data_IF_458462216656
#
_entry.id   IF_458462216656
#
_cell.length_a   1.000
_cell.length_b   1.000
_cell.length_c   1.000
_cell.angle_alpha   90.00
_cell.angle_beta   90.00
_cell.angle_gamma   90.00
#
_symmetry.space_group_name_H-M   'P 1'
#
loop_
_entity.id
_entity.type
_entity.pdbx_description
1 polymer ?
#
# COMPACT_ATOMS: atom_id res chain seq x y z
N UNK A 1 -23.78 28.86 38.92
CA UNK A 1 -22.87 27.49 39.10
C UNK A 1 -23.15 26.06 38.84
N UNK A 2 -23.33 25.12 37.60
CA UNK A 2 -22.85 24.09 36.89
C UNK A 2 -22.59 24.40 35.49
N UNK A 3 -21.37 24.30 35.49
CA UNK A 3 -20.67 23.89 34.23
C UNK A 3 -21.01 22.30 33.70
N UNK A 4 -21.54 22.48 32.40
CA UNK A 4 -21.74 21.56 31.85
C UNK A 4 -20.61 20.60 31.07
N UNK A 5 -19.74 19.88 30.98
CA UNK A 5 -18.72 18.87 30.40
C UNK A 5 -19.22 18.99 28.98
N UNK A 6 -19.04 18.93 27.48
CA UNK A 6 -19.55 18.22 26.61
C UNK A 6 -18.25 18.23 26.08
N UNK A 7 -17.57 16.74 26.31
CA UNK A 7 -16.79 15.94 25.87
C UNK A 7 -17.10 15.74 23.98
N UNK A 8 -16.80 16.16 23.57
CA UNK A 8 -16.56 15.63 22.21
C UNK A 8 -15.19 14.78 21.63
N UNK A 9 -16.50 13.53 21.30
CA UNK A 9 -15.36 12.42 20.88
C UNK A 9 -15.46 12.49 19.11
N UNK A 10 -14.18 13.10 18.52
CA UNK A 10 -13.76 12.66 16.98
C UNK A 10 -14.05 11.34 16.74
N UNK A 11 -15.10 11.19 15.54
CA UNK A 11 -15.63 9.87 14.50
C UNK A 11 -14.81 10.35 13.84
N UNK A 12 -13.31 9.40 13.40
CA UNK A 12 -12.97 9.23 12.36
C UNK A 12 -13.90 8.36 11.42
N UNK A 13 -14.35 8.47 10.62
CA UNK A 13 -15.72 7.86 9.54
C UNK A 13 -15.07 6.98 8.66
N UNK A 14 -14.55 6.10 9.06
CA UNK A 14 -13.87 4.84 7.46
C UNK A 14 -15.39 4.06 7.11
N UNK A 15 -15.47 4.89 5.84
CA UNK A 15 -16.60 4.70 4.90
C UNK A 15 -16.14 3.51 3.90
N UNK A 16 -16.31 1.90 4.55
CA UNK A 16 -16.82 0.66 3.92
C UNK A 16 -18.07 1.05 3.03
N UNK A 17 -17.89 1.18 1.41
CA UNK A 17 -18.87 1.02 1.13
C UNK A 17 -18.92 0.18 -0.16
N UNK A 18 -18.89 -1.02 0.59
CA UNK A 18 -19.77 -2.56 -0.36
C UNK A 18 -21.32 -2.00 -0.76
N UNK A 19 -21.30 -1.82 -2.24
CA UNK A 19 -22.44 -1.98 -3.11
C UNK A 19 -22.63 -3.16 -3.66
N UNK A 20 -22.97 -4.40 -2.89
CA UNK A 20 -23.58 -5.46 -4.53
C UNK A 20 -25.33 -5.19 -4.35
N UNK A 21 -25.61 -4.10 -5.70
CA UNK A 21 -27.16 -5.09 -6.12
C UNK A 21 -27.36 -6.01 -7.25
N UNK A 22 -27.96 -6.63 -6.80
CA UNK A 22 -28.79 -8.32 -7.87
C UNK A 22 -29.45 -8.12 -8.07
N UNK A 23 -29.88 -8.06 -9.04
CA UNK A 23 -31.35 -7.46 -10.21
C UNK A 23 -31.64 -8.86 -10.23
N UNK A 24 -32.74 -8.59 -9.51
CA UNK A 24 -33.71 -9.87 -9.33
C UNK A 24 -34.41 -9.37 -10.82
N UNK A 25 -34.76 -10.28 -12.07
CA UNK A 25 -35.63 -10.33 -13.03
C UNK A 25 -35.93 -12.00 -13.74
N UNK A 26 -37.64 -11.94 -13.04
CA UNK A 26 -37.76 -13.39 -13.51
C UNK A 26 -37.98 -13.63 -14.93
N UNK A 27 -37.40 -14.71 -15.33
CA UNK A 27 -37.72 -15.25 -16.81
C UNK A 27 -38.63 -16.60 -16.88
N UNK A 28 -39.90 -16.47 -16.98
CA UNK A 28 -41.06 -17.65 -17.55
C UNK A 28 -40.22 -18.82 -17.85
N UNK A 29 -40.67 -19.79 -18.00
CA UNK A 29 -40.02 -20.86 -18.08
C UNK A 29 -41.66 -21.21 -19.78
N UNK A 30 -41.11 -21.26 -20.97
CA UNK A 30 -41.42 -21.49 -22.29
C UNK A 30 -40.41 -22.46 -22.97
N UNK A 31 -40.92 -23.85 -22.81
CA UNK A 31 -40.14 -24.80 -23.76
C UNK A 31 -40.66 -25.14 -24.99
N UNK A 32 -40.09 -24.57 -26.34
CA UNK A 32 -40.21 -24.79 -27.24
C UNK A 32 -39.16 -26.01 -28.18
N UNK A 33 -38.77 -26.97 -28.52
CA UNK A 33 -38.02 -27.77 -28.92
C UNK A 33 -37.85 -27.10 -30.45
N UNK A 34 -36.70 -26.31 -31.03
CA UNK A 34 -36.53 -26.71 -32.55
C UNK A 34 -34.84 -27.48 -32.39
N UNK A 35 -35.13 -28.80 -33.04
CA UNK A 35 -33.85 -28.90 -33.05
C UNK A 35 -33.04 -28.62 -34.22
N UNK A 36 -31.77 -27.54 -33.96
CA UNK A 36 -30.89 -27.29 -34.83
C UNK A 36 -29.80 -27.85 -34.60
N UNK A 37 -29.25 -28.29 -36.10
CA UNK A 37 -27.73 -28.61 -36.00
C UNK A 37 -26.84 -28.33 -35.74
N UNK A 38 -25.68 -28.45 -34.81
CA UNK A 38 -24.97 -27.65 -34.06
C UNK A 38 -23.71 -28.19 -35.53
N UNK A 39 -23.36 -26.94 -36.26
CA UNK A 39 -22.34 -27.24 -36.87
C UNK A 39 -20.94 -27.20 -36.83
N UNK A 40 -20.12 -28.30 -37.00
CA UNK A 40 -18.71 -27.90 -36.20
C UNK A 40 -17.80 -26.53 -35.65
N UNK A 41 -17.48 -26.67 -35.40
CA UNK A 41 -16.31 -25.09 -34.67
C UNK A 41 -15.80 -24.19 -35.81
N UNK A 42 -15.63 -23.58 -36.33
CA UNK A 42 -14.50 -22.47 -36.57
C UNK A 42 -13.94 -21.94 -35.75
N UNK A 43 -12.60 -22.55 -35.89
CA UNK A 43 -11.63 -22.03 -34.96
C UNK A 43 -11.40 -20.04 -35.39
N UNK A 44 -11.86 -19.38 -34.31
CA UNK A 44 -11.77 -18.30 -34.34
C UNK A 44 -10.71 -17.93 -33.83
N UNK A 45 -9.61 -17.64 -35.13
CA UNK A 45 -8.01 -17.32 -35.24
C UNK A 45 -8.10 -16.20 -33.85
N UNK A 46 -7.82 -16.31 -32.74
CA UNK A 46 -7.08 -15.31 -31.89
C UNK A 46 -6.36 -14.23 -33.08
N UNK A 47 -6.85 -13.61 -33.21
CA UNK A 47 -6.24 -11.72 -33.65
C UNK A 47 -5.06 -11.41 -32.66
N UNK A 48 -4.17 -11.49 -32.71
CA UNK A 48 -2.89 -11.13 -32.09
C UNK A 48 -3.16 -9.51 -31.54
N UNK A 49 -3.86 -9.56 -30.26
CA UNK A 49 -4.14 -8.21 -29.78
C UNK A 49 -2.79 -7.07 -29.91
N UNK A 50 -3.18 -6.10 -30.61
CA UNK A 50 -2.55 -5.00 -31.10
C UNK A 50 -1.30 -4.60 -29.56
N UNK A 51 -0.18 -4.56 -29.31
CA UNK A 51 0.51 -3.86 -28.41
C UNK A 51 -0.16 -3.27 -27.61
N UNK A 52 -0.46 -2.70 -26.73
CA UNK A 52 -0.90 -2.26 -25.67
C UNK A 52 0.12 -0.87 -25.58
N UNK A 53 0.35 0.57 -25.93
CA UNK A 53 1.04 1.79 -26.23
C UNK A 53 0.43 2.17 -24.87
N UNK A 54 1.68 2.35 -23.44
CA UNK A 54 1.25 3.26 -22.65
C UNK A 54 1.99 4.66 -22.84
N UNK A 55 1.32 5.87 -22.89
CA UNK A 55 2.35 7.02 -22.88
C UNK A 55 3.13 6.98 -21.66
N UNK A 56 4.11 7.89 -21.41
CA UNK A 56 4.94 7.89 -20.41
C UNK A 56 4.12 9.04 -19.48
N UNK A 57 4.34 8.98 -18.24
CA UNK A 57 3.49 9.72 -17.03
C UNK A 57 4.03 11.46 -17.51
N UNK A 58 4.99 11.46 -18.17
CA UNK A 58 5.75 12.95 -18.34
C UNK A 58 5.51 13.64 -17.13
N UNK A 59 6.64 14.44 -16.80
CA UNK A 59 7.37 14.99 -15.46
C UNK A 59 8.77 15.39 -15.63
N UNK A 60 8.28 17.06 -15.09
CA UNK A 60 9.54 17.55 -15.10
C UNK A 60 10.35 17.59 -13.20
N UNK A 61 11.90 17.59 -13.48
CA UNK A 61 12.42 17.44 -12.11
C UNK A 61 13.14 18.77 -12.01
N UNK A 62 13.51 19.08 -11.27
CA UNK A 62 14.65 20.09 -10.44
C UNK A 62 14.88 19.65 -9.12
N UNK A 63 16.22 20.03 -8.43
CA UNK A 63 16.45 19.91 -7.16
C UNK A 63 16.73 21.30 -6.82
N UNK A 64 16.37 21.70 -5.85
CA UNK A 64 16.63 22.88 -4.58
C UNK A 64 18.28 22.47 -3.96
N UNK A 65 18.75 24.11 -3.86
CA UNK A 65 19.98 23.93 -3.17
C UNK A 65 20.14 23.13 -1.86
N UNK A 66 18.96 22.85 -1.10
CA UNK A 66 18.77 22.13 -0.03
C UNK A 66 19.19 20.99 -0.14
N UNK A 67 18.83 20.04 -1.46
CA UNK A 67 18.62 18.63 -1.37
C UNK A 67 17.69 18.53 -2.17
N UNK A 68 16.23 18.71 -1.93
CA UNK A 68 14.95 18.36 -1.74
C UNK A 68 15.02 18.40 -3.79
N UNK A 69 14.78 17.28 -3.68
CA UNK A 69 14.27 16.79 -5.10
C UNK A 69 12.70 17.06 -5.30
N UNK A 70 12.49 17.93 -6.55
CA UNK A 70 11.43 18.09 -6.79
C UNK A 70 10.35 17.53 -8.08
N UNK A 71 9.64 17.21 -8.02
CA UNK A 71 9.09 16.73 -9.78
C UNK A 71 7.62 17.13 -9.34
N UNK A 72 7.06 17.46 -11.03
CA UNK A 72 6.01 18.10 -11.55
C UNK A 72 5.71 17.60 -13.08
N UNK A 73 4.24 16.93 -12.63
CA UNK A 73 3.15 16.81 -13.62
C UNK A 73 1.79 17.32 -14.01
N UNK A 74 2.54 18.55 -14.89
CA UNK A 74 1.38 19.33 -14.99
C UNK A 74 0.42 18.66 -16.16
N UNK A 75 -1.17 19.02 -15.76
CA UNK A 75 -2.30 18.65 -16.57
C UNK A 75 -3.12 19.56 -15.87
N UNK A 76 -3.26 20.61 -17.06
CA UNK A 76 -4.58 21.22 -17.03
C UNK A 76 -6.08 21.28 -17.65
N UNK A 77 -5.82 19.85 -18.19
CA UNK A 77 -7.66 19.10 -18.10
C UNK A 77 -8.44 18.77 -16.73
N UNK A 78 -7.84 19.01 -15.45
CA UNK A 78 -8.69 18.91 -14.30
C UNK A 78 -8.11 20.92 -13.56
N UNK A 79 -9.22 20.36 -12.60
CA UNK A 79 -9.64 21.65 -12.02
C UNK A 79 -8.99 21.24 -10.73
N UNK A 80 -7.74 20.51 -10.18
CA UNK A 80 -7.89 20.30 -8.95
C UNK A 80 -5.75 19.76 -8.91
N UNK A 81 -5.61 19.62 -8.03
CA UNK A 81 -3.91 19.32 -7.95
C UNK A 81 -3.77 18.18 -6.52
N UNK A 82 -2.98 17.63 -6.37
CA UNK A 82 -2.30 16.83 -5.51
C UNK A 82 -0.67 17.29 -5.44
N UNK A 83 -0.20 17.46 -4.18
CA UNK A 83 0.94 17.75 -3.46
C UNK A 83 1.12 16.64 -2.57
N UNK A 84 2.32 15.30 -2.64
CA UNK A 84 2.75 14.14 -2.09
C UNK A 84 4.33 15.04 -1.81
N UNK A 85 4.52 14.55 -0.28
CA UNK A 85 5.96 14.08 0.50
C UNK A 85 6.39 12.83 0.47
N UNK A 86 7.41 12.26 -0.09
CA UNK A 86 7.64 11.06 -0.11
C UNK A 86 9.39 11.00 0.87
N UNK A 87 8.83 10.50 1.50
CA UNK A 87 10.53 9.80 2.52
C UNK A 87 10.84 8.69 2.53
N UNK A 88 11.85 8.42 2.28
CA UNK A 88 13.10 7.09 2.06
C UNK A 88 13.14 6.68 3.72
N UNK A 89 11.81 6.48 4.37
CA UNK A 89 11.99 5.64 5.37
C UNK A 89 10.63 5.15 5.96
N UNK A 90 10.91 3.52 6.45
CA UNK A 90 9.80 3.07 6.87
C UNK A 90 9.87 2.31 7.95
N UNK A 91 8.84 1.36 8.21
CA UNK A 91 8.97 0.44 9.17
C UNK A 91 10.49 -0.23 9.26
N UNK A 92 11.11 -0.38 7.88
CA UNK A 92 12.30 -1.26 8.33
C UNK A 92 13.29 -0.40 8.99
N UNK A 93 13.32 0.70 8.96
CA UNK A 93 13.98 1.83 10.03
C UNK A 93 13.67 2.17 11.62
N UNK A 94 13.33 1.58 11.84
CA UNK A 94 12.10 1.73 13.25
C UNK A 94 13.35 1.68 14.22
N UNK A 95 13.55 2.20 15.53
CA UNK A 95 14.91 1.93 16.10
C UNK A 95 14.38 0.62 17.03
N UNK A 96 15.54 0.06 16.94
CA UNK A 96 15.31 -1.60 17.85
C UNK A 96 15.00 -1.69 19.17
N UNK A 97 13.66 -2.07 18.68
CA UNK A 97 12.67 -2.01 20.43
C UNK A 97 11.49 -1.66 20.34
N UNK A 98 11.64 -0.67 18.88
CA UNK A 98 10.28 0.10 18.79
C UNK A 98 9.51 -0.11 17.77
N UNK A 99 9.11 -1.39 17.56
CA UNK A 99 8.52 -1.02 16.29
C UNK A 99 7.08 -0.81 15.92
N UNK A 100 6.78 -0.42 14.79
CA UNK A 100 5.60 0.48 14.83
C UNK A 100 6.05 1.85 14.57
N UNK A 101 6.86 2.05 15.52
CA UNK A 101 7.93 3.59 15.34
C UNK A 101 7.27 4.59 13.91
N UNK A 102 7.44 3.93 12.96
CA UNK A 102 7.36 5.06 11.53
C UNK A 102 5.90 5.16 11.19
N UNK A 103 4.75 4.16 11.37
CA UNK A 103 3.84 4.28 11.66
C UNK A 103 3.00 5.17 13.16
N UNK A 104 3.93 5.17 13.90
CA UNK A 104 3.49 6.08 14.84
C UNK A 104 3.81 7.49 14.56
N UNK A 105 4.66 7.45 13.87
CA UNK A 105 5.41 8.62 13.38
C UNK A 105 4.73 9.70 12.58
N UNK A 106 3.93 8.76 11.60
CA UNK A 106 2.87 9.63 10.79
C UNK A 106 1.62 10.39 11.36
N UNK A 107 1.02 9.41 12.56
CA UNK A 107 0.02 10.09 12.91
C UNK A 107 0.16 11.39 13.61
N UNK A 108 1.36 11.05 14.70
CA UNK A 108 1.79 12.64 14.82
C UNK A 108 2.50 13.54 13.90
N UNK A 109 2.50 13.68 12.71
CA UNK A 109 2.91 14.61 11.60
C UNK A 109 1.78 15.30 11.53
N UNK A 110 0.40 15.16 11.53
CA UNK A 110 -1.16 15.27 11.48
C UNK A 110 -1.10 16.63 12.65
N UNK A 111 -0.42 16.25 13.74
CA UNK A 111 -1.05 16.43 15.14
C UNK A 111 -0.45 18.14 15.01
N UNK A 112 0.70 19.19 15.02
CA UNK A 112 1.16 20.13 15.13
C UNK A 112 2.38 20.73 14.49
N UNK A 113 2.51 21.61 13.72
CA UNK A 113 3.56 22.07 13.48
C UNK A 113 3.67 24.07 14.40
N UNK A 114 4.83 24.55 14.30
CA UNK A 114 5.05 25.60 15.03
C UNK A 114 4.47 26.51 14.79
N UNK A 115 3.21 26.55 13.40
CA UNK A 115 2.64 27.78 12.67
C UNK A 115 0.93 26.82 12.71
N UNK A 116 0.91 25.63 12.80
CA UNK A 116 -0.39 24.51 12.41
C UNK A 116 -0.59 24.11 13.81
N UNK A 117 -1.68 24.86 14.80
CA UNK A 117 -1.95 23.87 15.88
C UNK A 117 -2.80 22.42 15.05
N UNK A 118 -3.24 21.85 16.39
CA UNK A 118 -3.80 20.35 16.26
C UNK A 118 -5.06 20.67 15.25
N UNK A 119 -5.57 19.34 14.49
CA UNK A 119 -6.64 19.72 13.58
C UNK A 119 -6.50 20.86 12.47
N UNK A 120 -5.87 21.39 12.34
CA UNK A 120 -5.80 22.34 11.62
C UNK A 120 -5.53 22.21 10.03
N UNK A 121 -4.28 21.02 9.86
CA UNK A 121 -3.94 20.17 8.52
C UNK A 121 -5.29 19.40 8.01
N UNK A 122 -5.80 18.62 8.83
CA UNK A 122 -7.39 18.50 8.50
C UNK A 122 -7.90 19.44 7.04
N UNK A 123 -8.08 20.38 8.35
CA UNK A 123 -9.27 21.85 8.02
C UNK A 123 -8.63 22.41 6.89
N UNK A 124 -7.37 22.38 6.73
CA UNK A 124 -6.76 23.05 5.12
C UNK A 124 -7.32 22.24 4.23
N UNK A 125 -7.74 21.10 4.18
CA UNK A 125 -7.92 19.81 3.02
C UNK A 125 -9.56 20.44 3.05
N UNK A 126 -10.13 19.81 4.08
CA UNK A 126 -11.59 19.61 4.30
C UNK A 126 -12.74 20.62 4.14
N UNK A 127 -12.16 22.09 4.49
CA UNK A 127 -12.91 23.36 4.49
C UNK A 127 -12.91 23.88 3.21
N UNK A 128 -12.16 22.97 1.99
CA UNK A 128 -12.36 23.53 0.55
C UNK A 128 -12.37 22.05 -0.28
N UNK A 129 -13.15 21.05 0.34
CA UNK A 129 -13.74 19.74 -0.56
C UNK A 129 -12.26 19.43 -1.20
N UNK A 130 -11.58 19.42 -0.14
CA UNK A 130 -10.43 18.42 -0.47
C UNK A 130 -10.06 17.08 0.28
N UNK A 131 -8.68 16.37 -0.10
CA UNK A 131 -8.74 15.35 1.15
C UNK A 131 -7.22 14.96 1.83
N UNK A 132 -6.82 15.05 2.76
CA UNK A 132 -5.88 14.52 3.37
C UNK A 132 -5.22 13.24 3.39
N UNK A 133 -4.69 12.31 3.20
CA UNK A 133 -4.04 11.18 4.30
C UNK A 133 -2.47 10.88 4.31
N UNK A 134 -1.67 9.80 4.62
CA UNK A 134 -0.67 9.42 4.74
C UNK A 134 -0.78 8.30 4.72
N UNK A 135 0.21 6.81 4.47
CA UNK A 135 0.68 5.75 4.36
C UNK A 135 2.20 5.21 5.22
N UNK A 136 2.50 4.77 5.86
CA UNK A 136 3.30 3.90 6.61
C UNK A 136 3.68 2.45 4.89
N UNK A 137 5.05 2.29 4.79
CA UNK A 137 5.38 1.06 4.33
C UNK A 137 6.59 0.38 5.23
N UNK A 138 7.01 -0.51 4.26
CA UNK A 138 8.21 -1.07 5.38
C UNK A 138 9.68 -0.31 4.91
N UNK A 139 9.31 0.47 3.33
CA UNK A 139 10.53 1.32 3.02
C UNK A 139 10.47 2.44 3.15
N UNK A 140 9.12 3.09 2.95
CA UNK A 140 8.57 4.13 2.49
C UNK A 140 7.35 5.15 3.60
N UNK A 141 7.53 6.60 3.72
CA UNK A 141 6.45 6.58 4.10
C UNK A 141 6.07 8.41 3.52
N UNK A 142 4.69 8.05 3.21
CA UNK A 142 4.28 9.13 2.42
C UNK A 142 3.10 9.83 2.92
N UNK A 143 3.01 11.41 2.62
CA UNK A 143 2.03 12.52 2.81
C UNK A 143 1.34 13.29 1.28
N UNK A 144 -0.18 13.37 1.36
CA UNK A 144 -0.71 13.46 -0.01
C UNK A 144 -2.06 14.03 0.20
N UNK A 145 -1.77 15.16 -0.08
CA UNK A 145 -3.29 15.84 -0.34
C UNK A 145 -3.54 16.08 -1.78
N UNK A 146 -5.11 16.00 -2.21
CA UNK A 146 -6.25 16.73 -3.44
C UNK A 146 -6.98 17.72 -3.05
N UNK A 147 -6.76 19.10 -3.69
CA UNK A 147 -7.46 19.91 -3.30
C UNK A 147 -7.77 20.51 -4.71
N UNK A 148 -8.95 21.67 -4.91
CA UNK A 148 -9.18 22.46 -6.01
C UNK A 148 -7.95 23.57 -6.31
N UNK A 149 -7.25 23.57 -7.26
CA UNK A 149 -6.05 24.03 -7.84
C UNK A 149 -5.61 25.58 -7.14
N UNK A 150 -6.86 26.30 -7.42
CA UNK A 150 -6.40 27.30 -6.36
C UNK A 150 -6.17 27.28 -4.85
N UNK A 151 -6.51 26.22 -4.10
CA UNK A 151 -5.49 25.87 -2.52
C UNK A 151 -4.51 25.73 -2.75
N UNK A 152 -3.84 24.98 -3.87
CA UNK A 152 -2.42 24.99 -4.18
C UNK A 152 -1.02 25.62 -2.71
N UNK A 153 -1.20 26.75 -3.05
CA UNK A 153 -0.07 27.04 -1.66
C UNK A 153 -0.46 26.96 -0.61
N UNK A 154 -1.66 27.31 0.20
CA UNK A 154 -1.78 26.12 1.62
C UNK A 154 -1.10 24.76 1.19
N UNK A 155 -0.79 23.86 0.47
CA UNK A 155 -0.34 22.64 0.80
C UNK A 155 0.48 22.70 1.02
N UNK A 156 1.32 23.33 -0.32
CA UNK A 156 2.69 23.59 -0.19
C UNK A 156 3.07 24.23 1.09
N UNK A 157 2.42 24.99 1.87
CA UNK A 157 3.04 26.06 3.19
C UNK A 157 2.39 25.07 4.30
N UNK A 158 1.95 24.09 4.18
CA UNK A 158 1.56 23.01 5.23
C UNK A 158 2.50 21.88 5.07
N UNK A 159 3.17 21.65 3.88
CA UNK A 159 4.07 20.51 3.85
C UNK A 159 5.45 20.96 4.16
N UNK A 160 5.53 22.38 3.99
CA UNK A 160 7.11 22.74 4.54
C UNK A 160 6.74 23.13 6.02
N UNK A 161 6.14 23.24 6.77
CA UNK A 161 5.53 22.90 8.18
C UNK A 161 5.62 21.60 8.66
N UNK A 162 5.11 20.78 7.74
CA UNK A 162 5.11 19.05 8.46
C UNK A 162 6.46 18.63 8.14
N UNK A 163 7.80 19.42 7.56
CA UNK A 163 8.82 19.35 7.26
C UNK A 163 9.90 19.71 7.76
N UNK A 164 9.67 21.15 8.23
CA UNK A 164 10.85 21.64 8.51
C UNK A 164 10.18 22.46 10.12
N UNK A 165 8.94 22.06 10.67
CA UNK A 165 8.84 22.71 12.11
C UNK A 165 7.74 21.70 13.27
N UNK A 166 8.13 20.57 13.09
CA UNK A 166 7.21 19.57 14.01
C UNK A 166 7.03 19.96 15.24
N UNK A 167 5.82 20.39 15.88
CA UNK A 167 5.80 19.98 17.35
C UNK A 167 5.21 19.12 18.05
N UNK A 168 5.53 18.38 19.09
CA UNK A 168 4.84 17.25 19.83
C UNK A 168 5.21 17.53 21.06
N UNK A 169 4.26 17.43 21.69
CA UNK A 169 4.39 17.26 23.31
C UNK A 169 3.74 15.96 23.69
N UNK A 170 4.24 16.31 25.25
CA UNK A 170 4.00 14.94 25.87
C UNK A 170 2.30 14.17 25.88
N UNK A 171 1.69 14.74 25.71
CA UNK A 171 0.03 14.81 25.86
C UNK A 171 -0.29 14.25 24.33
N UNK A 172 0.17 15.05 23.06
CA UNK A 172 -0.37 14.55 21.72
C UNK A 172 0.78 13.18 21.35
N UNK A 173 1.92 13.12 22.02
CA UNK A 173 2.43 12.08 21.87
C UNK A 173 1.84 10.61 22.74
N UNK A 174 1.22 10.91 24.06
CA UNK A 174 0.48 10.00 24.37
C UNK A 174 -0.90 9.37 23.90
N UNK A 175 -1.58 10.48 23.47
CA UNK A 175 -2.59 10.03 23.04
C UNK A 175 -2.74 9.52 21.79
N UNK A 176 -1.09 9.61 20.93
CA UNK A 176 -1.34 9.09 19.59
C UNK A 176 -0.91 8.00 19.91
N UNK A 177 0.44 7.87 20.74
CA UNK A 177 0.33 6.51 20.90
C UNK A 177 -1.03 5.23 21.61
N UNK A 178 -1.29 6.08 22.39
CA UNK A 178 -3.19 5.38 22.50
C UNK A 178 -4.30 4.41 21.12
N UNK A 179 -4.36 5.30 20.74
CA UNK A 179 -4.81 5.23 18.86
C UNK A 179 -4.32 4.24 18.33
N UNK A 180 -2.73 4.40 17.99
CA UNK A 180 -2.24 3.32 17.50
C UNK A 180 -2.11 1.64 17.91
N UNK A 181 -2.48 1.82 19.39
CA UNK A 181 -2.89 0.44 20.15
C UNK A 181 -3.76 0.12 19.73
N UNK A 182 -4.93 1.34 20.25
CA UNK A 182 -6.38 0.82 19.20
C UNK A 182 -6.57 0.08 17.88
N UNK A 183 -5.28 0.72 17.20
CA UNK A 183 -5.35 0.21 15.41
C UNK A 183 -4.92 -0.70 15.48
N UNK A 184 -4.02 -1.53 16.31
CA UNK A 184 -3.03 -2.59 16.80
C UNK A 184 -4.46 -3.80 17.07
N UNK A 185 -5.20 -3.10 18.22
CA UNK A 185 -6.17 -4.18 19.09
C UNK A 185 -7.07 -4.08 17.32
N UNK A 186 -8.06 -3.02 17.07
CA UNK A 186 -8.79 -3.36 15.96
C UNK A 186 -8.41 -4.09 14.40
N UNK A 187 -7.15 -3.87 13.96
CA UNK A 187 -6.60 -4.21 12.84
C UNK A 187 -5.66 -5.74 12.83
N UNK A 188 -5.35 -5.80 13.91
CA UNK A 188 -4.37 -7.28 13.69
C UNK A 188 -5.10 -8.38 15.28
N UNK A 189 -5.80 -8.03 16.24
CA UNK A 189 -6.31 -8.84 17.15
C UNK A 189 -7.60 -9.01 16.90
N UNK A 190 -8.54 -8.43 16.77
CA UNK A 190 -9.79 -8.20 16.42
C UNK A 190 -10.41 -9.15 15.15
N UNK A 191 -9.97 -8.52 13.67
CA UNK A 191 -9.59 -9.36 12.33
C UNK A 191 -9.50 -10.57 12.62
N UNK A 192 -10.11 -11.37 11.87
CA UNK A 192 -9.70 -13.37 11.51
C UNK A 192 -8.80 -12.85 10.65
N UNK A 193 -7.63 -14.21 10.88
CA UNK A 193 -6.27 -13.74 10.41
C UNK A 193 -5.55 -12.96 10.69
N UNK A 194 -5.84 -11.81 11.15
CA UNK A 194 -4.78 -10.58 11.30
C UNK A 194 -3.46 -10.72 12.03
N UNK A 195 -3.58 -11.24 13.47
CA UNK A 195 -2.22 -11.47 14.32
C UNK A 195 -1.23 -12.47 12.80
N UNK A 196 -1.84 -13.43 12.06
CA UNK A 196 -0.88 -14.40 11.24
C UNK A 196 -0.23 -13.09 10.18
N UNK A 197 -1.39 -12.49 9.17
CA UNK A 197 -0.92 -11.55 8.56
C UNK A 197 -0.48 -10.31 8.56
N UNK A 198 -0.42 -9.99 9.83
CA UNK A 198 0.36 -8.91 10.49
C UNK A 198 1.90 -8.85 11.28
N UNK A 199 1.48 -10.00 11.63
CA UNK A 199 2.92 -9.82 12.31
C UNK A 199 3.36 -10.97 12.74
N UNK A 200 2.73 -12.73 12.71
CA UNK A 200 3.45 -13.86 12.65
C UNK A 200 4.30 -14.16 11.01
N UNK A 201 3.47 -13.99 9.83
CA UNK A 201 3.98 -14.57 8.59
C UNK A 201 4.97 -13.57 8.31
N UNK A 202 5.51 -12.18 8.08
CA UNK A 202 6.46 -11.55 7.88
C UNK A 202 7.80 -12.10 9.13
N UNK A 203 7.11 -12.61 10.50
CA UNK A 203 8.15 -13.01 11.56
C UNK A 203 8.89 -14.17 11.64
N UNK A 204 8.14 -14.82 10.89
CA UNK A 204 8.71 -15.91 10.35
C UNK A 204 9.35 -16.02 8.96
N UNK A 205 9.21 -15.43 7.86
CA UNK A 205 9.14 -15.96 6.53
C UNK A 205 11.10 -15.21 7.28
N UNK A 206 11.24 -13.67 7.41
CA UNK A 206 12.28 -13.16 7.84
C UNK A 206 13.21 -13.34 8.82
N UNK A 207 14.35 -13.47 9.15
CA UNK A 207 15.37 -13.95 10.02
C UNK A 207 16.24 -12.91 10.82
N UNK A 208 16.91 -12.32 9.80
CA UNK A 208 17.93 -11.23 10.25
C UNK A 208 17.36 -10.06 10.02
N UNK A 209 16.52 -9.69 8.97
CA UNK A 209 16.64 -8.38 8.02
C UNK A 209 15.27 -7.20 9.11
N UNK A 210 15.82 -6.50 8.90
CA UNK A 210 14.41 -5.39 9.39
C UNK A 210 13.18 -6.05 9.08
N UNK A 211 13.00 -6.40 8.25
CA UNK A 211 11.64 -6.59 7.51
C UNK A 211 10.57 -7.36 8.23
N UNK A 212 11.31 -8.66 8.83
CA UNK A 212 11.04 -9.36 10.10
C UNK A 212 10.09 -8.47 11.13
N UNK A 213 10.55 -7.29 10.94
CA UNK A 213 9.22 -6.62 12.45
C UNK A 213 7.83 -5.83 11.32
N UNK A 214 6.88 -6.10 12.24
CA UNK A 214 5.42 -5.91 11.66
C UNK A 214 5.54 -4.03 11.81
N UNK A 215 4.89 -4.01 10.73
CA UNK A 215 5.26 -1.96 10.81
C UNK A 215 3.82 -1.65 11.56
N UNK A 216 2.67 -2.30 11.58
CA UNK A 216 2.20 -2.02 12.86
C UNK A 216 2.94 -2.31 14.39
N UNK A 217 3.89 -2.61 14.12
CA UNK A 217 4.59 -2.74 15.62
C UNK A 217 4.01 -4.22 17.08
N UNK A 218 4.14 -3.73 18.17
CA UNK A 218 3.56 -4.34 18.87
C UNK A 218 3.06 -3.23 20.41
N UNK A 219 2.53 -3.64 21.05
CA UNK A 219 2.28 -3.04 22.14
C UNK A 219 2.95 -2.55 23.22
N UNK A 220 4.04 -3.63 23.67
CA UNK A 220 5.31 -3.50 24.09
C UNK A 220 6.26 -2.55 23.69
N UNK A 221 6.09 -2.64 22.49
CA UNK A 221 6.98 -1.53 21.71
C UNK A 221 6.78 -0.11 21.51
N UNK A 222 5.45 -0.03 21.42
CA UNK A 222 5.01 1.11 21.41
C UNK A 222 5.23 1.86 22.91
N UNK A 223 4.66 1.30 23.94
CA UNK A 223 4.98 1.76 24.97
C UNK A 223 6.08 2.22 25.39
N UNK A 224 7.04 1.38 25.43
CA UNK A 224 8.50 1.76 24.85
C UNK A 224 9.14 2.87 24.39
N UNK A 225 8.44 3.47 23.43
CA UNK A 225 8.80 4.86 22.52
C UNK A 225 8.62 5.88 23.31
N UNK A 226 9.55 6.79 23.27
CA UNK A 226 9.87 8.42 23.85
C UNK A 226 9.36 9.20 23.15
N UNK A 227 9.50 10.49 23.54
CA UNK A 227 9.52 11.65 22.94
C UNK A 227 10.38 12.19 22.55
N UNK A 228 12.11 11.63 22.69
CA UNK A 228 13.32 11.85 22.47
C UNK A 228 13.45 11.28 21.01
N UNK A 229 12.61 9.99 20.90
CA UNK A 229 12.79 8.89 19.80
C UNK A 229 12.03 9.38 18.76
N UNK A 230 10.87 10.26 19.22
CA UNK A 230 10.33 11.04 17.98
C UNK A 230 11.03 12.15 17.48
N UNK A 231 11.69 12.74 18.54
CA UNK A 231 12.61 13.88 17.84
C UNK A 231 13.43 13.74 17.17
N UNK A 232 14.28 12.64 17.62
CA UNK A 232 15.59 12.39 16.86
C UNK A 232 14.86 11.62 15.60
N UNK A 233 13.53 10.78 15.30
CA UNK A 233 13.47 10.02 13.91
C UNK A 233 13.39 11.27 13.35
N UNK A 234 12.27 12.49 13.32
CA UNK A 234 12.14 13.29 12.81
C UNK A 234 13.23 14.12 11.96
N UNK A 235 14.52 14.35 13.01
CA UNK A 235 15.47 15.37 12.50
C UNK A 235 16.61 14.27 11.64
N UNK A 236 16.38 13.00 11.63
CA UNK A 236 17.14 12.03 11.00
C UNK A 236 16.88 11.84 9.25
N UNK A 237 15.31 11.58 9.68
CA UNK A 237 14.71 11.11 8.38
C UNK A 237 13.91 12.39 7.85
N UNK A 238 13.42 13.41 8.30
CA UNK A 238 12.50 14.13 7.61
C UNK A 238 12.98 15.01 7.58
N UNK A 239 14.00 15.59 6.44
CA UNK A 239 14.87 16.30 5.90
C UNK A 239 14.43 16.16 4.25
N UNK A 240 15.11 17.65 3.37
CA UNK A 240 15.09 17.78 2.05
C UNK A 240 15.86 16.46 1.36
N UNK A 241 17.01 15.90 1.75
CA UNK A 241 17.54 15.31 0.93
C UNK A 241 17.42 14.02 1.31
N UNK A 242 16.07 13.64 1.98
CA UNK A 242 15.58 12.03 2.38
C UNK A 242 14.30 12.15 1.60
N UNK A 243 13.63 13.23 0.74
CA UNK A 243 12.19 13.28 -0.06
C UNK A 243 12.50 13.55 -1.02
N UNK A 244 11.38 13.13 -1.60
CA UNK A 244 10.37 13.18 -3.40
C UNK A 244 9.46 14.51 -2.72
N UNK A 245 9.48 15.78 -3.27
CA UNK A 245 8.20 16.76 -3.34
C UNK A 245 7.56 16.01 -4.64
N UNK A 246 6.26 16.19 -4.82
CA UNK A 246 5.55 15.63 -5.91
C UNK A 246 4.48 16.66 -6.26
N UNK A 247 4.23 17.20 -7.65
CA UNK A 247 2.94 18.14 -7.71
C UNK A 247 2.41 17.84 -8.82
N UNK A 248 1.17 17.38 -9.16
CA UNK A 248 0.71 17.14 -9.87
C UNK A 248 -0.84 17.82 -9.94
N UNK A 249 -1.21 18.15 -11.60
CA UNK A 249 -2.28 18.51 -12.00
C UNK A 249 -2.10 20.07 -12.05
N UNK A 250 -3.22 20.81 -11.68
CA UNK A 250 -3.43 21.86 -12.35
C UNK A 250 -2.54 23.32 -11.62
N UNK A 251 -1.89 24.06 -12.12
CA UNK A 251 -0.75 25.04 -11.68
C UNK A 251 -0.08 25.76 -12.78
N UNK A 252 0.25 27.35 -12.69
CA UNK A 252 1.17 27.68 -13.46
C UNK A 252 2.31 26.95 -12.54
N UNK A 253 3.56 26.90 -13.48
CA UNK A 253 4.83 26.51 -13.12
C UNK A 253 5.52 27.26 -12.50
N UNK A 254 5.80 28.99 -12.97
CA UNK A 254 6.12 29.89 -12.44
C UNK A 254 6.06 30.17 -10.95
N UNK A 255 4.64 30.36 -10.75
CA UNK A 255 4.16 30.14 -9.50
C UNK A 255 4.74 28.99 -8.50
N UNK A 256 4.42 27.97 -9.01
CA UNK A 256 4.90 27.30 -8.08
C UNK A 256 6.03 26.47 -7.91
N UNK A 257 7.20 27.61 -8.88
CA UNK A 257 8.48 26.94 -8.36
C UNK A 257 8.59 28.20 -7.64
N UNK A 258 7.82 29.81 -7.53
CA UNK A 258 8.03 30.52 -6.53
C UNK A 258 7.87 30.53 -5.01
N UNK A 259 6.88 29.52 -5.02
CA UNK A 259 6.13 29.29 -3.95
C UNK A 259 7.16 27.99 -3.45
N UNK A 260 7.46 27.01 -4.02
CA UNK A 260 8.36 25.38 -3.59
C UNK A 260 10.00 26.27 -3.31
N UNK A 261 10.34 27.53 -3.37
CA UNK A 261 11.81 28.01 -3.44
C UNK A 261 11.24 29.19 -1.71
N UNK A 262 10.30 29.73 -1.61
CA UNK A 262 9.80 30.40 -0.50
C UNK A 262 10.18 29.21 0.29
N UNK A 263 9.06 28.58 0.20
CA UNK A 263 8.35 27.71 1.57
C UNK A 263 9.49 26.24 1.63
N UNK A 264 10.29 25.80 1.54
CA UNK A 264 11.12 24.49 1.19
C UNK A 264 12.66 25.05 1.25
N UNK A 265 13.05 26.26 0.52
CA UNK A 265 13.91 26.64 0.14
C UNK A 265 15.00 26.63 1.54
N UNK A 266 14.58 27.40 2.30
CA UNK A 266 14.74 27.72 3.82
C UNK A 266 15.14 26.46 4.60
N UNK A 267 14.54 25.47 4.63
CA UNK A 267 14.05 24.47 5.33
C UNK A 267 16.50 23.76 5.03
N UNK A 268 16.27 23.49 6.86
CA UNK A 268 17.96 23.07 6.97
C UNK A 268 17.92 21.86 6.71
N UNK A 269 19.28 21.45 5.91
CA UNK A 269 19.37 20.17 5.35
C UNK A 269 20.56 19.59 6.30
N UNK A 270 20.67 18.78 7.12
CA UNK A 270 21.56 18.52 8.59
C UNK A 270 22.69 18.10 7.78
N UNK A 271 24.06 18.35 7.99
CA UNK A 271 25.14 17.71 7.97
C UNK A 271 25.89 16.69 8.29
N UNK A 272 24.72 15.83 8.46
CA UNK A 272 24.82 14.19 8.74
C UNK A 272 24.90 13.41 7.57
N UNK A 273 25.24 12.13 7.52
CA UNK A 273 24.48 10.96 6.59
C UNK A 273 23.48 10.21 7.15
N UNK A 274 22.74 9.90 6.24
CA UNK A 274 21.48 8.98 6.35
C UNK A 274 21.88 7.91 7.16
N UNK A 275 21.63 7.21 8.44
CA UNK A 275 21.80 5.84 8.57
C UNK A 275 21.27 4.99 7.62
N UNK A 276 21.92 3.67 7.12
CA UNK A 276 22.03 2.92 6.34
C UNK A 276 21.50 1.68 6.72
N UNK A 277 20.22 0.86 6.93
CA UNK A 277 19.81 -0.39 7.12
C UNK A 277 19.99 -1.04 6.16
N UNK A 278 21.31 -2.15 5.54
CA UNK A 278 21.17 -2.79 4.72
C UNK A 278 21.52 -4.28 5.27
N UNK A 279 20.87 -4.76 6.25
CA UNK A 279 21.20 -5.75 6.75
C UNK A 279 20.60 -7.30 5.94
N UNK A 280 21.65 -7.93 5.16
CA UNK A 280 20.98 -8.84 4.27
C UNK A 280 19.63 -10.16 5.05
N UNK A 281 19.42 -10.72 4.09
CA UNK A 281 18.46 -11.53 4.83
C UNK A 281 18.74 -13.03 3.75
N UNK A 282 19.15 -14.15 4.53
CA UNK A 282 20.10 -15.41 4.19
C UNK A 282 18.45 -16.14 3.84
N UNK A 283 17.87 -16.80 3.02
CA UNK A 283 16.86 -17.59 2.99
C UNK A 283 17.93 -19.31 3.27
N UNK A 284 17.60 -20.01 3.84
CA UNK A 284 17.75 -21.37 4.53
C UNK A 284 16.98 -22.52 3.49
N UNK A 285 16.91 -23.36 4.58
CA UNK A 285 15.88 -24.88 4.06
C UNK A 285 14.85 -24.26 3.88
N UNK A 286 13.54 -25.17 3.68
CA UNK A 286 12.26 -25.09 4.07
C UNK A 286 11.62 -24.85 5.72
N UNK A 287 10.99 -24.14 6.07
CA UNK A 287 10.32 -24.17 7.62
C UNK A 287 9.13 -24.29 7.42
N UNK A 288 8.09 -25.02 8.30
CA UNK A 288 7.39 -25.16 8.48
C UNK A 288 6.59 -24.70 10.05
N UNK A 289 5.38 -24.24 10.37
CA UNK A 289 4.73 -23.49 11.60
C UNK A 289 3.17 -23.44 11.51
N UNK A 290 2.95 -24.14 12.60
CA UNK A 290 1.27 -23.64 12.78
C UNK A 290 0.92 -22.50 13.58
N UNK A 291 0.15 -21.74 13.70
CA UNK A 291 -0.01 -20.75 14.48
C UNK A 291 -1.49 -20.75 14.78
N UNK A 292 -2.37 -20.49 16.36
CA UNK A 292 -3.54 -20.71 16.51
C UNK A 292 -3.51 -19.38 17.07
N UNK A 293 -5.50 -18.81 16.69
CA UNK A 293 -5.46 -17.28 16.99
C UNK A 293 -7.04 -17.75 17.52
N UNK A 294 -7.68 -16.98 18.48
CA UNK A 294 -8.97 -17.30 18.89
C UNK A 294 -10.33 -16.51 18.23
N UNK A 295 -9.93 -16.08 16.81
CA UNK A 295 -10.77 -15.36 15.98
C UNK A 295 -10.97 -16.08 14.51
N UNK A 296 -10.40 -17.43 14.49
CA UNK A 296 -9.73 -17.99 13.13
C UNK A 296 -10.88 -18.94 13.23
N UNK A 297 -11.98 -18.52 12.17
CA UNK A 297 -13.37 -19.45 11.98
C UNK A 297 -13.09 -20.37 11.14
N UNK A 298 -12.12 -20.40 10.40
CA UNK A 298 -11.65 -21.88 9.74
C UNK A 298 -10.05 -21.55 9.18
N UNK A 299 -9.68 -22.90 9.24
CA UNK A 299 -8.20 -22.75 9.14
C UNK A 299 -7.63 -21.93 7.43
N UNK A 300 -6.42 -21.66 7.26
CA UNK A 300 -5.95 -20.90 6.31
C UNK A 300 -4.63 -21.83 5.96
N UNK A 301 -4.18 -21.81 4.96
CA UNK A 301 -2.77 -22.28 4.78
C UNK A 301 -1.87 -21.32 3.70
N UNK A 302 -0.97 -21.35 3.84
CA UNK A 302 0.17 -20.28 3.16
C UNK A 302 1.67 -21.12 2.81
N UNK A 303 1.65 -20.90 1.81
CA UNK A 303 3.22 -21.29 0.96
C UNK A 303 3.89 -20.08 0.84
N UNK A 304 5.26 -19.89 1.07
CA UNK A 304 5.91 -18.29 0.55
C UNK A 304 7.54 -18.93 0.45
N UNK A 305 7.92 -18.58 -0.79
CA UNK A 305 9.06 -18.33 -1.12
C UNK A 305 9.82 -17.09 -1.13
N UNK A 306 10.71 -16.97 -1.29
CA UNK A 306 11.74 -15.67 -1.59
C UNK A 306 11.87 -15.63 -3.15
N UNK A 307 11.82 -14.21 -2.82
CA UNK A 307 12.19 -14.01 -5.11
C UNK A 307 13.15 -12.67 -5.11
N UNK A 308 13.04 -11.99 -5.20
CA UNK A 308 13.57 -10.65 -6.07
C UNK A 308 13.39 -9.66 -5.54
N UNK A 309 14.34 -8.45 -4.87
CA UNK A 309 13.99 -7.39 -4.95
C UNK A 309 13.33 -6.54 -6.14
N UNK A 310 12.72 -5.23 -5.37
CA UNK A 310 11.75 -4.51 -6.74
C UNK A 310 12.39 -3.88 -7.85
N UNK A 311 13.69 -3.94 -7.89
CA UNK A 311 14.58 -3.31 -8.91
C UNK A 311 14.70 -4.11 -9.56
N UNK A 312 14.35 -5.43 -9.48
CA UNK A 312 14.84 -6.14 -10.19
C UNK A 312 14.64 -6.31 -11.45
N UNK A 313 15.05 -7.36 -12.55
CA UNK A 313 14.63 -7.83 -13.57
C UNK A 313 13.39 -8.39 -14.08
N UNK A 314 13.61 -9.57 -13.21
CA UNK A 314 12.41 -10.64 -13.07
C UNK A 314 11.36 -10.27 -12.57
N UNK A 315 11.47 -8.96 -11.65
CA UNK A 315 9.99 -8.79 -11.38
C UNK A 315 8.52 -8.33 -11.95
N UNK A 316 8.81 -8.25 -13.12
CA UNK A 316 7.45 -8.08 -14.22
C UNK A 316 7.00 -9.25 -14.33
N UNK A 317 8.12 -10.40 -14.26
CA UNK A 317 7.81 -11.82 -14.80
C UNK A 317 7.04 -12.63 -13.46
N UNK A 318 7.37 -12.28 -12.01
CA UNK A 318 6.58 -12.49 -11.07
C UNK A 318 5.50 -11.73 -10.77
N UNK A 319 5.06 -10.63 -11.01
CA UNK A 319 3.75 -10.17 -11.12
C UNK A 319 3.11 -10.26 -12.12
N UNK A 320 2.81 -10.82 -13.40
CA UNK A 320 2.73 -11.80 -14.21
C UNK A 320 1.96 -13.10 -13.63
N UNK A 321 3.44 -13.89 -12.80
CA UNK A 321 3.02 -15.05 -12.31
C UNK A 321 2.00 -14.92 -11.03
N UNK A 322 1.70 -14.19 -10.48
CA UNK A 322 0.78 -13.87 -9.67
C UNK A 322 -0.50 -13.17 -9.95
N UNK A 323 -1.04 -12.72 -11.31
CA UNK A 323 -1.44 -12.35 -12.18
C UNK A 323 -2.13 -13.65 -12.37
N UNK A 324 -1.72 -15.05 -13.55
CA UNK A 324 -2.22 -16.20 -13.61
C UNK A 324 -2.60 -17.01 -12.55
N UNK A 325 -2.18 -17.04 -11.37
CA UNK A 325 -2.31 -17.26 -9.90
C UNK A 325 -3.71 -16.91 -9.63
N UNK A 326 -3.78 -15.90 -9.33
CA UNK A 326 -4.58 -15.00 -8.25
C UNK A 326 -5.49 -14.48 -9.29
N UNK A 327 -5.35 -13.39 -10.26
CA UNK A 327 -6.30 -12.09 -10.85
C UNK A 327 -7.61 -12.73 -11.43
N UNK A 328 -9.02 -12.52 -10.90
CA UNK A 328 -10.31 -12.68 -11.37
C UNK A 328 -10.26 -14.16 -11.46
N UNK A 329 -11.72 -14.34 -11.44
CA UNK A 329 -12.16 -16.03 -11.18
C UNK A 329 -11.85 -16.57 -12.54
N UNK A 330 -10.83 -16.03 -13.54
CA UNK A 330 -9.71 -17.42 -14.51
C UNK A 330 -9.30 -17.79 -13.65
N UNK A 331 -8.34 -17.02 -12.80
CA UNK A 331 -7.15 -17.95 -12.34
C UNK A 331 -7.41 -19.09 -11.72
N UNK A 332 -6.39 -19.67 -11.92
CA UNK A 332 -5.75 -21.19 -11.99
C UNK A 332 -5.98 -21.73 -10.22
N UNK A 333 -5.40 -20.51 -9.26
CA UNK A 333 -5.81 -21.06 -7.62
C UNK A 333 -7.37 -20.68 -7.57
N UNK A 334 -8.13 -20.00 -8.08
CA UNK A 334 -9.62 -19.73 -8.41
C UNK A 334 -10.54 -20.95 -7.87
N UNK A 335 -10.04 -21.27 -9.87
CA UNK A 335 -10.42 -22.33 -10.86
C UNK A 335 -10.60 -23.44 -10.09
N UNK A 336 -9.19 -23.95 -9.31
CA UNK A 336 -8.93 -25.14 -9.32
C UNK A 336 -9.42 -25.10 -7.63
N UNK A 337 -9.04 -24.69 -6.53
CA UNK A 337 -9.46 -24.75 -5.34
C UNK A 337 -11.31 -23.88 -4.81
N UNK A 338 -11.24 -23.05 -5.32
CA UNK A 338 -12.49 -22.92 -4.75
C UNK A 338 -13.65 -23.33 -5.68
N UNK A 339 -13.57 -23.15 -7.30
CA UNK A 339 -14.63 -23.36 -8.42
C UNK A 339 -14.94 -25.31 -8.23
N UNK A 340 -13.54 -25.68 -8.68
CA UNK A 340 -14.04 -27.56 -8.70
C UNK A 340 -13.79 -27.97 -7.59
N UNK A 341 -12.78 -27.67 -7.20
CA UNK A 341 -12.74 -28.60 -5.76
C UNK A 341 -13.65 -28.53 -4.97
N UNK A 342 -14.08 -27.10 -4.62
CA UNK A 342 -15.03 -26.74 -3.28
C UNK A 342 -14.11 -27.05 -2.19
N UNK A 343 -13.13 -26.99 -2.03
CA UNK A 343 -11.97 -27.49 -1.02
C UNK A 343 -11.40 -25.72 0.00
N UNK A 344 -11.75 -24.98 -0.58
CA UNK A 344 -11.45 -23.26 -0.21
C UNK A 344 -12.57 -22.60 -0.45
N UNK A 345 -12.54 -21.50 0.32
CA UNK A 345 -13.51 -20.27 0.39
C UNK A 345 -12.63 -19.17 -0.56
N UNK A 346 -11.72 -19.04 -0.65
CA UNK A 346 -10.77 -18.10 -1.53
C UNK A 346 -9.11 -18.93 -1.33
N UNK A 347 -8.66 -18.84 -2.92
CA UNK A 347 -7.77 -19.19 -3.16
C UNK A 347 -6.33 -18.27 -3.46
N UNK A 348 -5.03 -17.31 -3.04
CA UNK A 348 -4.76 -16.32 -3.61
C UNK A 348 -3.61 -16.17 -3.53
N UNK A 349 -3.04 -15.65 -4.59
CA UNK A 349 -1.18 -15.52 -4.81
C UNK A 349 -0.98 -13.72 -4.06
N UNK A 350 0.04 -13.72 -4.29
CA UNK A 350 0.76 -12.07 -4.00
C UNK A 350 2.26 -12.21 -3.96
N UNK A 351 2.68 -11.39 -4.86
CA UNK A 351 3.88 -11.12 -5.06
C UNK A 351 3.82 -9.76 -4.24
N UNK A 352 5.15 -9.59 -3.17
CA UNK A 352 5.59 -8.84 -2.56
C UNK A 352 7.01 -8.19 -2.57
N UNK A 353 7.78 -7.09 -2.68
CA UNK A 353 8.60 -6.92 -3.21
C UNK A 353 8.80 -5.64 -2.58
N UNK A 354 10.62 -5.70 -1.73
CA UNK A 354 10.87 -4.41 -0.72
C UNK A 354 12.40 -4.04 -1.61
N UNK A 355 13.09 -3.03 -0.90
CA UNK A 355 13.62 -2.71 -1.43
C UNK A 355 15.47 -3.73 -1.77
N UNK A 356 15.37 -4.86 -0.47
CA UNK A 356 16.24 -5.40 -0.34
C UNK A 356 15.70 -6.83 -0.34
N UNK A 357 14.68 -7.13 -0.59
CA UNK A 357 14.21 -8.83 -0.43
C UNK A 357 12.94 -8.29 -1.82
N UNK A 358 12.21 -10.10 -1.81
CA UNK A 358 10.92 -10.30 -2.65
C UNK A 358 10.61 -11.67 -1.29
N UNK A 359 9.01 -11.40 -1.64
CA UNK A 359 8.31 -12.54 -1.39
C UNK A 359 7.39 -12.79 -2.48
N UNK A 360 7.27 -14.39 -2.69
CA UNK A 360 6.33 -14.55 -3.47
C UNK A 360 5.16 -15.50 -2.64
N UNK A 361 3.61 -15.00 -2.01
CA UNK A 361 3.18 -16.29 -1.31
C UNK A 361 2.09 -16.63 -1.98
N UNK A 362 1.67 -17.79 -1.98
CA UNK A 362 0.16 -18.17 -2.17
C UNK A 362 -0.26 -18.72 -0.74
N UNK A 363 -1.81 -18.90 -0.66
CA UNK A 363 -2.77 -18.96 0.30
C UNK A 363 -3.72 -19.41 0.13
N UNK A 364 -4.91 -20.38 0.99
CA UNK A 364 -6.20 -20.58 1.20
C UNK A 364 -7.04 -20.89 2.53
N UNK A 365 -7.81 -20.06 2.20
CA UNK A 365 -9.03 -20.46 3.74
C UNK A 365 -9.71 -21.66 3.07
N UNK A 366 -9.92 -22.07 3.97
CA UNK A 366 -10.35 -23.88 3.60
C UNK A 366 -11.75 -23.64 4.18
N UNK A 367 -12.78 -24.16 3.24
CA UNK A 367 -14.40 -24.15 3.33
C UNK A 367 -14.32 -25.42 4.62
N UNK A 368 -15.99 -25.25 4.99
CA UNK A 368 -16.27 -26.31 6.18
C UNK A 368 -15.76 -27.39 5.51
N UNK A 369 -15.45 -28.42 7.09
CA UNK A 369 -15.26 -29.53 6.96
C UNK A 369 -13.78 -30.30 6.18
N UNK A 370 -13.19 -29.48 5.48
CA UNK A 370 -11.64 -29.33 4.84
C UNK A 370 -10.80 -28.87 5.89
N UNK A 371 -9.43 -30.32 5.67
CA UNK A 371 -8.42 -29.81 6.40
C UNK A 371 -7.11 -28.54 5.73
N UNK A 372 -6.06 -28.74 6.72
CA UNK A 372 -5.16 -27.76 6.10
C UNK A 372 -4.40 -28.84 5.39
N UNK A 373 -4.11 -29.72 5.65
CA UNK A 373 -3.29 -30.70 5.02
C UNK A 373 -4.02 -31.30 3.42
N UNK A 374 -4.88 -31.23 2.90
CA UNK A 374 -5.84 -30.77 1.66
C UNK A 374 -5.84 -29.92 1.04
N UNK A 375 -5.74 -28.80 1.76
CA UNK A 375 -5.38 -27.44 1.08
C UNK A 375 -3.72 -27.14 0.87
N UNK A 376 -2.54 -27.50 1.56
CA UNK A 376 -1.74 -27.47 1.54
C UNK A 376 -1.14 -28.22 0.57
N UNK A 377 -1.98 -29.81 0.47
CA UNK A 377 -1.70 -30.74 -0.62
C UNK A 377 -2.34 -29.70 -1.93
N UNK A 378 -3.44 -29.46 -2.27
CA UNK A 378 -3.77 -28.64 -3.27
C UNK A 378 -2.99 -27.38 -3.48
N UNK A 379 -2.52 -26.77 -2.97
CA UNK A 379 -1.79 -25.58 -3.27
C UNK A 379 -0.09 -26.11 -3.90
N UNK A 380 0.21 -27.14 -3.82
CA UNK A 380 1.52 -27.43 -3.60
C UNK A 380 1.67 -28.12 -5.11
N UNK A 381 -0.29 -28.92 -5.32
CA UNK A 381 -0.30 -29.27 -6.77
C UNK A 381 -0.52 -28.09 -7.86
N UNK A 382 -1.25 -27.10 -7.61
CA UNK A 382 -1.12 -26.00 -9.04
C UNK A 382 0.48 -25.40 -8.64
N UNK A 383 1.20 -25.33 -7.89
CA UNK A 383 2.47 -24.87 -7.72
C UNK A 383 3.53 -25.59 -8.61
N UNK A 384 3.35 -26.91 -8.37
CA UNK A 384 3.46 -27.73 -9.31
C UNK A 384 3.41 -27.50 -10.78
N UNK A 385 1.74 -27.54 -11.36
CA UNK A 385 1.29 -27.40 -12.39
C UNK A 385 2.06 -26.11 -13.16
N UNK A 386 1.96 -24.99 -12.42
CA UNK A 386 2.53 -24.02 -12.99
C UNK A 386 3.83 -23.87 -12.97
N UNK A 387 4.92 -25.05 -12.67
CA UNK A 387 6.55 -25.10 -12.90
C UNK A 387 6.45 -25.83 -14.03
N UNK A 388 5.58 -26.94 -13.88
CA UNK A 388 5.95 -28.28 -15.00
C UNK A 388 4.99 -28.04 -16.85
N UNK A 389 3.94 -27.67 -16.27
CA UNK A 389 3.15 -27.31 -17.51
C UNK A 389 3.20 -25.84 -18.18
N UNK A 390 3.15 -25.69 -19.30
CA UNK A 390 3.07 -24.71 -19.61
C UNK A 390 2.28 -23.85 -19.65
N UNK A 391 2.45 -22.11 -19.07
CA UNK A 391 1.13 -21.09 -19.12
C UNK A 391 0.68 -20.83 -21.08
N UNK A 392 -0.23 -20.94 -21.00
CA UNK A 392 -1.22 -20.80 -22.44
C UNK A 392 -0.92 -19.40 -23.04
N UNK A 393 -1.12 -19.13 -24.24
CA UNK A 393 -0.85 -17.95 -24.11
C UNK A 393 -2.15 -16.81 -23.91
N UNK A 394 -3.25 -17.27 -23.90
CA UNK A 394 -4.89 -17.30 -23.30
C UNK A 394 -4.46 -16.35 -21.94
N UNK A 395 -3.78 -17.18 -20.91
CA UNK A 395 -3.71 -16.88 -19.87
C UNK A 395 -2.30 -16.09 -19.69
N UNK A 396 -1.74 -15.90 -20.40
CA UNK A 396 -0.16 -14.85 -20.48
C UNK A 396 -1.22 -13.73 -21.07
N UNK A 397 -1.69 -13.74 -22.14
CA UNK A 397 -2.47 -12.40 -22.88
C UNK A 397 -3.44 -11.34 -21.62
N UNK A 398 -3.95 -12.33 -21.00
CA UNK A 398 -5.35 -12.16 -20.27
C UNK A 398 -4.34 -11.42 -19.07
N UNK A 399 -3.47 -11.91 -18.25
CA UNK A 399 -3.09 -11.74 -17.10
C UNK A 399 -2.34 -10.15 -17.37
N UNK A 400 -1.25 -10.38 -18.48
CA UNK A 400 -1.11 -8.82 -18.93
C UNK A 400 -1.93 -7.84 -19.35
N UNK A 401 -2.62 -8.55 -19.54
CA UNK A 401 -4.05 -7.29 -20.29
C UNK A 401 -4.54 -6.53 -18.76
N UNK A 402 -4.65 -7.46 -17.73
CA UNK A 402 -5.38 -7.31 -16.55
C UNK A 402 -4.76 -6.16 -15.59
N UNK A 403 -2.63 -6.87 -15.71
CA UNK A 403 -2.09 -5.77 -15.10
C UNK A 403 -2.20 -4.36 -15.88
N UNK A 404 -1.90 -4.25 -17.04
CA UNK A 404 -1.71 -3.48 -17.57
C UNK A 404 -2.98 -1.95 -17.79
N UNK A 405 -4.33 -2.71 -17.64
CA UNK A 405 -5.47 -2.27 -17.45
C UNK A 405 -5.17 -1.40 -16.00
N UNK A 406 -5.11 -2.32 -15.11
CA UNK A 406 -5.07 -2.27 -13.72
C UNK A 406 -4.04 -0.93 -13.23
N UNK A 407 -2.89 -0.80 -13.97
CA UNK A 407 -1.73 0.18 -13.62
C UNK A 407 -2.57 1.43 -14.87
N UNK A 408 -2.93 1.51 -16.10
CA UNK A 408 -3.62 2.24 -17.03
C UNK A 408 -4.48 3.23 -15.78
N UNK A 409 -5.74 2.76 -15.19
CA UNK A 409 -6.68 2.72 -14.58
C UNK A 409 -6.37 3.81 -13.19
N UNK A 410 -5.11 3.50 -12.87
CA UNK A 410 -4.63 4.35 -11.65
C UNK A 410 -4.06 5.83 -11.82
N UNK A 411 -3.49 5.63 -13.13
CA UNK A 411 -3.15 7.02 -13.89
C UNK A 411 -3.85 7.66 -14.88
N UNK A 412 -4.90 6.92 -14.24
CA UNK A 412 -5.96 8.49 -14.46
C UNK A 412 -6.29 9.50 -14.35
N UNK A 413 -6.00 9.48 -12.74
CA UNK A 413 -6.32 10.62 -11.49
C UNK A 413 -4.81 11.31 -11.53
N UNK A 414 -4.66 12.22 -10.81
CA UNK A 414 -3.52 12.69 -10.60
C UNK A 414 -2.80 12.52 -9.36
N UNK A 415 -3.27 11.95 -8.30
CA UNK A 415 -2.94 11.73 -6.96
C UNK A 415 -2.57 10.10 -7.56
N UNK A 416 -2.91 9.39 -8.55
CA UNK A 416 -2.37 7.88 -8.71
C UNK A 416 -1.28 8.13 -9.88
N UNK A 417 -1.42 9.22 -10.74
CA UNK A 417 0.07 9.44 -11.60
C UNK A 417 1.41 9.81 -10.66
N UNK A 418 0.97 10.87 -9.20
CA UNK A 418 1.78 11.34 -8.58
C UNK A 418 2.37 10.38 -7.25
N UNK A 419 1.56 9.35 -6.96
CA UNK A 419 1.72 8.29 -6.00
C UNK A 419 2.91 7.06 -7.11
N UNK A 420 2.23 6.75 -8.81
CA UNK A 420 2.91 5.70 -9.63
C UNK A 420 4.23 6.49 -10.01
N UNK A 421 4.91 8.08 -10.07
CA UNK A 421 6.13 8.40 -9.64
C UNK A 421 6.47 8.03 -8.37
N UNK A 422 5.89 8.34 -7.32
CA UNK A 422 7.28 8.36 -5.92
C UNK A 422 7.52 6.94 -5.30
N UNK A 423 6.01 6.62 -5.29
CA UNK A 423 6.33 4.69 -5.21
C UNK A 423 7.53 4.15 -5.63
N UNK A 424 7.89 4.30 -7.39
CA UNK A 424 9.26 4.59 -8.05
C UNK A 424 10.42 5.02 -7.72
N UNK A 425 10.25 6.02 -7.58
CA UNK A 425 11.68 6.77 -6.85
C UNK A 425 12.44 6.24 -5.87
N UNK A 426 11.53 5.43 -4.76
CA UNK A 426 11.79 5.06 -3.86
C UNK A 426 12.28 3.76 -3.55
N UNK A 427 11.61 2.98 -4.29
CA UNK A 427 11.25 1.19 -4.30
C UNK A 427 12.54 0.65 -5.30
#
# INVERSE_FOLDING_TARGET
MKSRLFTAASIAALMLGVTACASNGSVSTDARAAGETYAAGGQVEAAAAAPIVVPPLGFAQRTLPNGLQVFTARDTATSNVTVQVWYKVGAKDDPEGRSGFAHMFEHLMFKATRNLPQETFDRLTEDVGGSNNASTGLDVTNYYETVPAQHLERMLFAESERMGSLVVDEASFESERDVVKEEFRQRVLSTPYGRFQRLHSQAFIFQDSPYRRPGIGSIADLDAATIDDVLRFHETFYRPDNAYLIVAGNFDQAQLDAWIDGYFGGIENPDRALPVNNVPETFGTAREATFYGPNVPLPMVQITWPTVPYNHPDRAALDVLDGILSTGESSRLYQSLVYRQQIATSATSSNSQQQQVGVLNTSAIMSAGHTPDEGMAALRAEVTRIRDEPVTEAELAEAKTELVASALRGLETIDGRAFALGYTLIM
#
